data_IF_531860926215
#
_entry.id   IF_531860926215
#
_cell.length_a   1.000
_cell.length_b   1.000
_cell.length_c   1.000
_cell.angle_alpha   90.00
_cell.angle_beta   90.00
_cell.angle_gamma   90.00
#
_symmetry.space_group_name_H-M   'P 1'
#
loop_
_entity.id
_entity.type
_entity.pdbx_description
1 polymer ?
#
# COMPACT_ATOMS: atom_id res chain seq x y z
N UNK A 1 -10.85 2.14 9.29
CA UNK A 1 -11.64 1.53 9.42
C UNK A 1 -11.48 0.53 10.37
N UNK A 2 -12.06 0.08 11.58
CA UNK A 2 -11.87 -0.51 12.16
C UNK A 2 -12.18 -2.37 11.60
N UNK A 3 -11.31 -2.97 11.02
CA UNK A 3 -11.89 -4.17 10.41
C UNK A 3 -11.72 -5.11 11.51
N UNK A 4 -11.15 -5.36 12.59
CA UNK A 4 -11.40 -6.50 13.62
C UNK A 4 -12.16 -5.78 14.71
N UNK A 5 -12.83 -4.87 14.54
CA UNK A 5 -14.02 -4.72 15.29
C UNK A 5 -15.26 -5.33 14.93
N UNK A 6 -15.67 -5.14 13.24
CA UNK A 6 -16.44 -5.73 12.04
C UNK A 6 -16.25 -6.97 12.21
N UNK A 7 -15.36 -7.39 12.31
CA UNK A 7 -15.91 -8.83 11.39
C UNK A 7 -15.28 -9.65 13.01
N UNK A 8 -15.15 -8.91 14.07
CA UNK A 8 -15.01 -10.17 15.50
C UNK A 8 -14.14 -10.82 15.92
N UNK A 9 -13.27 -10.20 14.87
CA UNK A 9 -11.54 -10.79 14.88
C UNK A 9 -10.40 -10.52 15.87
N UNK A 10 -9.77 -11.87 16.22
CA UNK A 10 -8.85 -10.45 17.61
C UNK A 10 -7.50 -9.71 16.77
N UNK A 11 -7.52 -8.24 17.39
CA UNK A 11 -7.10 -7.36 17.12
C UNK A 11 -5.45 -7.34 17.16
N UNK A 12 -4.96 -8.54 17.69
CA UNK A 12 -3.59 -9.16 18.02
C UNK A 12 -3.46 -9.56 16.68
N UNK A 13 -3.56 -10.71 16.58
CA UNK A 13 -3.20 -11.47 15.57
C UNK A 13 -3.34 -10.59 14.24
N UNK A 14 -4.55 -9.49 13.57
CA UNK A 14 -4.25 -9.08 12.79
C UNK A 14 -3.49 -7.85 12.64
N UNK A 15 -3.24 -7.63 13.61
CA UNK A 15 -1.86 -6.66 14.15
C UNK A 15 -0.81 -7.66 13.46
N UNK A 16 -0.21 -8.62 13.73
CA UNK A 16 1.08 -9.13 13.54
C UNK A 16 0.83 -9.18 11.82
N UNK A 17 -0.24 -9.78 11.62
CA UNK A 17 -0.36 -10.06 10.01
C UNK A 17 -0.24 -8.87 9.40
N UNK A 18 -0.66 -7.56 9.75
CA UNK A 18 -0.11 -6.23 8.96
C UNK A 18 1.29 -5.89 9.19
N UNK A 19 2.06 -6.49 10.66
CA UNK A 19 3.30 -6.47 10.38
C UNK A 19 4.13 -7.19 9.97
N UNK A 20 3.78 -8.59 9.61
CA UNK A 20 4.52 -9.67 8.71
C UNK A 20 4.48 -8.75 7.32
N UNK A 21 3.16 -8.47 6.75
CA UNK A 21 2.79 -7.95 5.04
C UNK A 21 3.96 -6.65 5.22
N UNK A 22 4.16 -5.86 6.67
CA UNK A 22 5.12 -4.50 6.10
C UNK A 22 6.54 -5.20 5.95
N UNK A 23 7.18 -6.15 7.07
CA UNK A 23 8.38 -6.56 6.47
C UNK A 23 8.61 -7.21 5.51
N UNK A 24 7.96 -8.15 5.10
CA UNK A 24 7.47 -8.53 3.53
C UNK A 24 7.57 -7.56 2.06
N UNK A 25 6.98 -6.61 2.41
CA UNK A 25 6.95 -5.58 1.38
C UNK A 25 8.40 -4.44 1.42
N UNK A 26 8.97 -4.76 2.62
CA UNK A 26 10.42 -4.41 2.99
C UNK A 26 11.76 -5.34 2.51
N UNK A 27 11.44 -6.41 2.30
CA UNK A 27 12.30 -7.21 1.66
C UNK A 27 12.37 -6.83 0.27
N UNK A 28 10.84 -7.24 -0.43
CA UNK A 28 10.85 -6.90 -1.69
C UNK A 28 11.75 -5.53 -2.32
N UNK A 29 11.62 -4.43 -1.55
CA UNK A 29 12.51 -2.91 -1.98
C UNK A 29 13.69 -3.69 -1.62
N UNK A 30 14.30 -4.40 -0.90
CA UNK A 30 15.84 -5.09 -0.64
C UNK A 30 16.36 -5.84 -1.54
N UNK A 31 15.08 -6.69 -2.27
CA UNK A 31 15.73 -7.21 -3.52
C UNK A 31 15.67 -6.17 -4.83
N UNK A 32 15.32 -5.19 -4.87
CA UNK A 32 15.17 -3.85 -6.14
C UNK A 32 16.68 -3.40 -5.70
N UNK A 33 16.78 -3.11 -4.61
CA UNK A 33 18.39 -2.38 -4.34
C UNK A 33 19.48 -3.03 -4.40
N UNK A 34 19.51 -4.64 -4.35
CA UNK A 34 20.56 -5.34 -4.03
C UNK A 34 20.73 -5.65 -6.21
N UNK A 35 19.68 -5.69 -6.84
CA UNK A 35 19.79 -5.81 -8.06
C UNK A 35 19.87 -4.46 -8.57
N UNK A 36 20.21 -3.49 -8.50
CA UNK A 36 20.43 -2.13 -8.75
C UNK A 36 19.08 -1.51 -9.47
N UNK A 37 18.28 -2.23 -9.05
CA UNK A 37 17.01 -1.46 -9.45
C UNK A 37 16.45 -0.01 -9.28
N UNK A 38 15.98 0.86 -9.31
CA UNK A 38 15.58 1.83 -9.51
C UNK A 38 14.89 1.51 -7.92
N UNK A 39 14.82 2.48 -6.54
CA UNK A 39 13.81 2.32 -5.87
C UNK A 39 12.58 2.97 -5.58
N UNK A 40 11.40 2.60 -5.43
CA UNK A 40 9.94 2.82 -5.19
C UNK A 40 9.92 3.35 -3.97
N UNK A 41 9.43 4.23 -3.75
CA UNK A 41 8.39 5.12 -2.40
C UNK A 41 7.13 4.28 -2.33
N UNK A 42 6.35 4.13 -2.70
CA UNK A 42 5.49 2.73 -2.57
C UNK A 42 5.16 2.28 -3.77
N UNK A 43 4.34 1.41 -3.48
CA UNK A 43 3.54 0.42 -4.62
C UNK A 43 2.21 -0.04 -3.81
N UNK A 44 1.01 -0.38 -4.92
CA UNK A 44 -0.03 -0.93 -4.70
C UNK A 44 -0.44 -1.98 -5.56
N UNK A 45 -1.20 -2.93 -4.54
CA UNK A 45 -1.54 -4.95 -4.85
C UNK A 45 -2.81 -4.24 -5.16
N UNK A 46 -3.37 -5.33 -6.46
CA UNK A 46 -4.53 -5.99 -6.81
C UNK A 46 -4.43 -7.26 -6.86
N UNK A 47 -5.62 -7.90 -6.20
CA UNK A 47 -5.32 -9.30 -5.70
C UNK A 47 -7.00 -9.62 -6.35
N UNK A 48 -6.88 -10.46 -7.14
CA UNK A 48 -8.20 -10.84 -7.49
C UNK A 48 -8.34 -12.50 -6.69
N UNK A 49 -10.25 -12.54 -6.99
CA UNK A 49 -10.28 -14.49 -6.25
C UNK A 49 -9.76 -15.48 -6.47
N UNK A 50 -9.33 -15.36 -7.93
CA UNK A 50 -8.55 -16.69 -8.91
C UNK A 50 -7.11 -16.48 -8.20
N UNK A 51 -6.32 -15.52 -7.72
CA UNK A 51 -5.10 -15.56 -6.58
C UNK A 51 -4.29 -14.58 -7.81
N UNK A 52 -4.96 -14.52 -9.10
CA UNK A 52 -4.09 -13.32 -9.96
C UNK A 52 -3.82 -12.01 -9.47
N UNK A 53 -2.86 -11.37 -9.39
CA UNK A 53 -2.48 -10.17 -9.04
C UNK A 53 -1.92 -9.54 -9.97
N UNK A 54 -1.68 -8.32 -9.60
CA UNK A 54 -0.82 -6.94 -10.32
C UNK A 54 -0.10 -5.88 -8.84
N UNK A 55 1.65 -5.69 -9.45
CA UNK A 55 1.64 -4.40 -8.55
C UNK A 55 2.00 -3.72 -9.29
N UNK A 56 1.55 -2.61 -8.78
CA UNK A 56 1.56 -0.78 -9.65
C UNK A 56 3.01 -0.15 -8.40
N UNK A 57 4.54 -0.40 -9.29
CA UNK A 57 5.41 0.65 -8.26
C UNK A 57 5.08 1.85 -8.30
N UNK A 58 5.56 2.74 -7.45
CA UNK A 58 4.98 4.02 -7.66
C UNK A 58 6.92 5.26 -7.31
N UNK A 59 7.06 5.40 -7.85
CA UNK A 59 8.76 6.15 -8.46
C UNK A 59 8.48 7.84 -7.64
N UNK A 60 7.54 8.42 -7.39
CA UNK A 60 7.15 9.72 -6.78
C UNK A 60 7.62 9.27 -5.31
N UNK A 61 8.74 10.19 -5.13
CA UNK A 61 9.18 11.05 -3.59
C UNK A 61 7.97 11.39 -2.78
N UNK A 62 6.72 11.12 -1.97
CA UNK A 62 5.86 11.77 -1.55
C UNK A 62 6.77 12.81 -0.50
N UNK A 63 7.62 12.38 0.07
CA UNK A 63 8.41 12.95 0.84
C UNK A 63 8.57 14.36 1.22
N UNK A 64 8.91 14.73 -0.44
CA UNK A 64 9.34 15.60 -0.88
C UNK A 64 8.38 16.65 -1.90
N UNK A 65 6.95 16.08 -1.44
CA UNK A 65 5.59 16.90 -1.30
C UNK A 65 5.30 17.23 -0.38
N UNK A 66 4.35 18.72 -0.70
CA UNK A 66 3.55 19.66 0.24
C UNK A 66 2.19 18.58 0.28
N UNK A 67 2.25 17.32 -0.23
CA UNK A 67 0.92 16.02 0.06
C UNK A 67 0.87 15.35 1.44
N UNK A 68 -0.13 15.92 1.87
CA UNK A 68 -0.47 15.39 3.12
C UNK A 68 -0.62 13.33 2.86
N UNK A 69 -0.60 12.87 3.83
CA UNK A 69 -0.96 11.35 3.87
C UNK A 69 -2.39 11.31 3.36
N UNK A 70 -3.33 12.17 3.94
CA UNK A 70 -4.82 12.24 3.34
C UNK A 70 -5.26 12.57 2.09
N UNK A 71 -3.86 14.06 1.31
CA UNK A 71 -4.26 14.22 0.10
C UNK A 71 -3.50 12.79 -0.78
N UNK A 72 -2.47 12.03 -0.31
CA UNK A 72 -2.00 11.15 -1.26
C UNK A 72 -3.27 9.86 -1.11
N UNK A 73 -4.03 9.22 0.09
CA UNK A 73 -5.23 8.75 -0.36
C UNK A 73 -6.23 9.27 -1.00
N UNK A 74 -6.75 10.32 -1.12
CA UNK A 74 -7.55 11.14 -1.66
C UNK A 74 -7.01 10.69 -3.74
N UNK A 75 -6.04 11.15 -4.08
CA UNK A 75 -4.62 10.58 -5.05
C UNK A 75 -5.35 9.27 -5.49
N UNK A 76 -4.89 8.27 -4.66
CA UNK A 76 -4.54 7.01 -4.53
C UNK A 76 -6.02 6.18 -5.25
N UNK A 77 -6.78 6.94 -4.31
CA UNK A 77 -8.50 6.39 -4.34
C UNK A 77 -9.07 7.38 -5.97
N UNK A 78 -9.02 8.51 -6.04
CA UNK A 78 -8.96 8.58 -7.62
C UNK A 78 -8.51 8.03 -8.44
N UNK A 79 -6.86 7.51 -8.60
CA UNK A 79 -6.48 6.55 -9.14
C UNK A 79 -7.00 5.48 -9.85
N UNK A 80 -6.90 4.64 -9.13
CA UNK A 80 -7.26 3.07 -8.80
C UNK A 80 -8.50 2.94 -8.38
N UNK A 81 -9.60 3.33 -7.68
CA UNK A 81 -10.75 3.40 -7.64
C UNK A 81 -11.96 4.57 -7.71
N UNK A 82 -11.47 5.09 -9.13
CA UNK A 82 -12.28 6.05 -9.72
C UNK A 82 -13.01 7.16 -8.79
N UNK A 83 -12.89 7.23 -7.39
CA UNK A 83 -13.25 7.84 -6.83
C UNK A 83 -13.48 9.91 -6.81
N UNK A 84 -14.12 10.24 -7.25
CA UNK A 84 -13.43 11.95 -7.40
C UNK A 84 -13.04 12.49 -6.13
N UNK A 85 -12.12 13.39 -6.43
CA UNK A 85 -11.85 14.18 -4.86
C UNK A 85 -13.67 14.68 -4.50
N UNK A 86 -13.50 14.97 -3.20
CA UNK A 86 -14.96 15.76 -2.77
C UNK A 86 -14.33 17.07 -2.41
N UNK A 87 -14.85 17.77 -2.73
CA UNK A 87 -14.71 19.53 -2.77
C UNK A 87 -14.98 20.22 -1.63
#
# INVERSE_FOLDING_TARGET
MDIPNLFKIDSSNFKKNEYELYKTSKKIQEVFKNNHQELWYSFTMSLEGTGKFKIDYDYTNWLETDYSFNDQMVIWKYKYLNEKPQK
#
